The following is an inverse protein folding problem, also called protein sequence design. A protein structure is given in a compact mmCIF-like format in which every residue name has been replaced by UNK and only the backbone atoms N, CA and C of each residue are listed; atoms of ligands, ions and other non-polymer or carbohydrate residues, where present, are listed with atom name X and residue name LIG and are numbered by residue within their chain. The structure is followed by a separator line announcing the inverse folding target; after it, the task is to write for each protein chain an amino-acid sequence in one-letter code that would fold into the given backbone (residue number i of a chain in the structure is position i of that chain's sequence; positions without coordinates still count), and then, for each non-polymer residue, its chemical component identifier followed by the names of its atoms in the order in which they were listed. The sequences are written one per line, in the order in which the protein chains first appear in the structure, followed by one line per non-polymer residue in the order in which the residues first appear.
data_IF_296963196488
#
_entry.id   IF_296963196488
#
_cell.length_a   1.000
_cell.length_b   1.000
_cell.length_c   1.000
_cell.angle_alpha   90.00
_cell.angle_beta   90.00
_cell.angle_gamma   90.00
#
_symmetry.space_group_name_H-M   'P 1'
#
loop_
_entity.id
_entity.type
_entity.pdbx_description
1 polymer ?
#
# COMPACT_ATOMS: atom_id res chain seq x y z
N UNK A 1 8.12 28.77 2.23
CA UNK A 1 6.58 27.90 3.53
C UNK A 1 6.45 26.63 2.14
N UNK A 2 7.00 25.38 2.42
CA UNK A 2 6.56 24.45 1.98
C UNK A 2 6.94 22.87 2.46
N UNK A 3 6.55 23.07 3.39
CA UNK A 3 6.27 21.74 4.87
C UNK A 3 5.82 20.37 4.58
N UNK A 4 5.36 20.75 3.31
CA UNK A 4 4.63 18.99 3.29
C UNK A 4 4.94 18.34 2.24
N UNK A 5 5.99 17.46 2.29
CA UNK A 5 6.18 15.77 1.75
C UNK A 5 7.17 14.87 2.85
N UNK A 6 7.48 15.28 3.86
CA UNK A 6 8.17 14.43 4.15
C UNK A 6 7.59 13.10 5.06
N UNK A 7 6.97 12.19 4.55
CA UNK A 7 6.69 11.35 5.02
C UNK A 7 7.86 10.38 5.87
N UNK A 8 6.98 10.44 7.54
CA UNK A 8 7.94 10.06 8.42
C UNK A 8 8.85 8.66 8.10
N UNK A 9 9.87 8.35 8.29
CA UNK A 9 10.77 7.71 9.73
C UNK A 9 11.18 7.95 10.56
N UNK A 10 11.15 6.99 11.67
CA UNK A 10 11.97 7.86 12.52
C UNK A 10 13.28 8.76 11.71
N UNK A 11 13.24 9.85 11.37
CA UNK A 11 14.33 10.56 11.10
C UNK A 11 15.27 10.52 12.23
N UNK A 12 15.86 9.92 12.05
CA UNK A 12 17.10 9.69 12.97
C UNK A 12 17.65 11.17 12.63
N UNK A 13 17.52 12.01 13.34
CA UNK A 13 18.18 13.80 13.32
C UNK A 13 19.52 13.69 13.70
N UNK A 14 20.79 13.63 13.52
CA UNK A 14 21.75 14.09 13.92
C UNK A 14 22.00 15.22 14.48
N UNK A 15 21.53 15.53 15.75
CA UNK A 15 22.01 17.27 16.10
C UNK A 15 23.39 17.45 16.97
N UNK A 16 24.24 17.97 16.47
CA UNK A 16 25.75 18.06 17.46
C UNK A 16 25.84 19.97 17.62
N UNK A 17 26.50 20.12 19.51
CA UNK A 17 26.66 20.95 19.62
C UNK A 17 28.42 20.82 19.89
N UNK A 18 28.83 21.84 20.07
CA UNK A 18 30.16 21.70 20.63
C UNK A 18 30.53 20.48 21.47
N UNK A 19 29.43 20.28 22.56
CA UNK A 19 29.81 19.33 23.73
C UNK A 19 29.56 18.01 23.90
N UNK A 20 28.39 18.02 22.98
CA UNK A 20 27.29 16.68 22.55
C UNK A 20 26.89 16.57 21.28
N UNK A 21 26.10 15.04 21.25
CA UNK A 21 25.81 14.73 20.00
C UNK A 21 24.03 14.71 20.37
N UNK A 22 23.10 15.21 19.69
CA UNK A 22 22.04 14.44 20.15
C UNK A 22 21.37 13.60 18.77
N UNK A 23 20.41 12.22 19.14
CA UNK A 23 19.60 11.93 18.45
C UNK A 23 18.65 11.96 18.35
N UNK A 24 17.82 12.43 17.52
CA UNK A 24 15.99 12.86 17.60
C UNK A 24 15.63 11.08 16.65
N UNK A 25 14.87 10.26 17.31
CA UNK A 25 14.01 9.58 16.88
C UNK A 25 12.73 9.83 16.65
N UNK A 26 12.29 10.16 15.16
CA UNK A 26 10.60 10.56 15.04
C UNK A 26 9.56 9.47 14.84
N UNK A 27 9.11 8.58 15.84
CA UNK A 27 8.66 7.35 15.51
C UNK A 27 7.35 7.01 14.71
N UNK A 28 7.10 7.09 13.72
CA UNK A 28 5.67 7.48 13.15
C UNK A 28 4.57 6.91 13.76
N UNK A 29 3.35 7.45 13.92
CA UNK A 29 2.02 6.79 14.52
C UNK A 29 1.47 6.49 13.71
N UNK A 30 1.59 4.82 13.53
CA UNK A 30 1.20 4.19 12.64
C UNK A 30 -0.53 3.05 13.15
N UNK A 31 -1.31 3.00 12.43
CA UNK A 31 -2.61 2.14 12.49
C UNK A 31 -2.42 0.78 12.99
N UNK A 32 -3.01 0.38 13.73
CA UNK A 32 -3.05 -0.87 14.91
C UNK A 32 -3.11 -1.79 13.71
N UNK A 33 -3.91 -1.16 12.75
CA UNK A 33 -4.62 -1.83 11.45
C UNK A 33 -3.53 -3.48 11.36
N UNK A 34 -3.65 -4.40 11.34
CA UNK A 34 -3.06 -5.70 10.96
C UNK A 34 -3.67 -6.22 9.64
N UNK A 35 -3.01 -6.11 8.57
CA UNK A 35 -3.35 -6.30 7.10
C UNK A 35 -2.26 -7.17 6.50
N UNK A 36 -2.46 -7.71 5.54
CA UNK A 36 -2.14 -8.87 4.69
C UNK A 36 -1.66 -8.02 3.19
N UNK A 37 -0.62 -8.59 2.69
CA UNK A 37 -0.38 -8.30 1.38
C UNK A 37 -0.68 -9.41 0.52
N UNK A 38 -1.24 -8.90 -0.41
CA UNK A 38 -1.89 -10.03 -1.51
C UNK A 38 -1.14 -9.56 -2.63
N UNK A 39 -0.36 -10.11 -3.87
CA UNK A 39 -0.03 -9.73 -4.90
C UNK A 39 -0.93 -10.31 -5.72
N UNK A 40 -1.41 -9.49 -7.07
CA UNK A 40 -2.25 -10.00 -7.94
C UNK A 40 -1.60 -9.98 -9.31
N UNK A 41 -1.64 -11.31 -9.39
CA UNK A 41 -1.00 -11.32 -11.24
C UNK A 41 -2.14 -11.94 -11.95
N UNK A 42 -3.09 -11.34 -13.22
CA UNK A 42 -3.61 -11.39 -13.99
C UNK A 42 -3.31 -12.35 -15.08
N UNK A 43 -4.10 -13.15 -15.18
CA UNK A 43 -3.20 -14.50 -16.64
C UNK A 43 -4.35 -14.10 -17.99
N UNK A 44 -3.24 -14.01 -18.76
CA UNK A 44 -4.08 -14.02 -20.12
C UNK A 44 -4.74 -15.19 -20.82
N UNK A 45 -5.40 -14.92 -20.84
CA UNK A 45 -6.34 -16.56 -21.51
C UNK A 45 -6.63 -15.90 -23.18
N UNK A 46 -6.02 -16.61 -24.09
CA UNK A 46 -6.20 -15.83 -25.45
C UNK A 46 -5.82 -14.67 -26.13
N UNK A 47 -6.47 -13.89 -26.11
CA UNK A 47 -6.35 -11.94 -26.31
C UNK A 47 -6.36 -11.39 -24.83
N UNK A 48 -6.98 -11.79 -24.20
CA UNK A 48 -7.95 -10.90 -22.95
C UNK A 48 -7.17 -11.46 -22.03
N UNK A 49 -7.15 -10.47 -21.21
CA UNK A 49 -6.99 -10.44 -19.54
C UNK A 49 -7.52 -9.23 -18.80
N UNK A 50 -8.18 -9.28 -17.33
CA UNK A 50 -8.61 -8.70 -16.49
C UNK A 50 -7.67 -7.77 -16.19
N UNK A 51 -8.14 -6.37 -16.38
CA UNK A 51 -7.88 -5.06 -16.19
C UNK A 51 -7.61 -4.77 -14.51
N UNK A 52 -6.24 -4.77 -13.98
CA UNK A 52 -6.51 -5.11 -12.58
C UNK A 52 -5.30 -3.42 -12.08
N UNK A 53 -5.86 -2.72 -11.74
CA UNK A 53 -4.91 -1.28 -11.90
C UNK A 53 -3.90 -1.51 -10.53
N UNK A 54 -3.48 -2.57 -10.07
CA UNK A 54 -2.81 -2.40 -8.47
C UNK A 54 -2.37 -3.79 -8.80
N UNK A 55 -0.97 -3.91 -9.02
CA UNK A 55 -0.13 -5.01 -8.85
C UNK A 55 -0.43 -6.13 -7.60
N UNK A 56 -0.02 -4.55 -6.20
CA UNK A 56 -0.13 -4.87 -5.01
C UNK A 56 -1.48 -4.23 -4.09
N UNK A 57 -1.67 -5.42 -3.72
CA UNK A 57 -3.17 -5.48 -2.67
C UNK A 57 -2.85 -5.45 -1.15
N UNK A 58 -3.84 -4.83 -0.27
CA UNK A 58 -3.38 -4.75 0.94
C UNK A 58 -4.63 -5.07 1.93
N UNK A 59 -5.23 -5.81 2.16
CA UNK A 59 -6.28 -6.33 3.05
C UNK A 59 -6.33 -6.45 4.07
N UNK A 60 -7.19 -5.68 4.90
CA UNK A 60 -7.13 -5.32 6.76
C UNK A 60 -8.20 -5.80 7.01
N UNK A 61 -8.36 -5.67 8.54
CA UNK A 61 -9.63 -5.76 9.17
C UNK A 61 -11.13 -4.89 9.02
N UNK A 62 -11.88 -5.92 8.69
CA UNK A 62 -12.95 -5.55 8.46
C UNK A 62 -13.25 -5.18 6.98
N UNK A 63 -12.81 -6.06 6.05
CA UNK A 63 -12.98 -6.30 4.94
C UNK A 63 -12.64 -5.29 3.92
N UNK A 64 -11.82 -4.22 4.62
CA UNK A 64 -11.81 -3.28 3.85
C UNK A 64 -10.33 -3.58 2.81
N UNK A 65 -10.13 -3.37 1.72
CA UNK A 65 -8.97 -4.17 0.84
C UNK A 65 -8.81 -2.74 -0.01
N UNK A 66 -7.48 -2.33 0.28
CA UNK A 66 -6.13 -1.43 -0.67
C UNK A 66 -5.79 -1.56 -1.65
N UNK A 67 -6.39 -0.73 -2.86
CA UNK A 67 -4.82 -1.01 -3.77
C UNK A 67 -3.68 0.29 -3.58
N UNK A 68 -2.42 -0.37 -3.72
CA UNK A 68 -1.27 0.42 -3.44
C UNK A 68 -1.16 0.46 -5.09
N UNK A 69 -1.16 1.97 -4.87
CA UNK A 69 -0.53 3.12 -5.94
C UNK A 69 0.98 3.35 -6.25
N UNK A 70 1.66 3.23 -5.24
CA UNK A 70 3.16 3.59 -5.00
C UNK A 70 3.50 2.96 -4.40
N UNK A 71 4.89 2.86 -3.98
CA UNK A 71 5.83 2.25 -3.66
C UNK A 71 5.38 2.74 -2.16
N UNK A 72 5.36 1.40 -1.25
CA UNK A 72 5.64 1.31 0.66
C UNK A 72 6.97 0.97 0.70
N UNK A 73 7.48 1.56 1.96
CA UNK A 73 8.90 1.59 2.30
C UNK A 73 8.68 -0.14 2.60
N UNK A 74 9.93 -0.93 2.92
CA UNK A 74 9.89 -1.86 3.81
C UNK A 74 11.17 -1.94 4.85
N UNK A 75 10.80 -2.69 5.88
CA UNK A 75 11.93 -2.45 6.76
C UNK A 75 12.03 -3.71 7.67
N UNK A 76 12.83 -4.81 7.01
CA UNK A 76 13.30 -6.11 7.28
C UNK A 76 11.65 -6.72 7.20
N UNK A 77 10.77 -7.46 8.05
CA UNK A 77 10.21 -7.84 7.21
C UNK A 77 8.99 -7.27 7.37
N UNK A 78 8.71 -6.05 7.68
CA UNK A 78 7.74 -5.15 8.04
C UNK A 78 7.53 -4.47 6.52
N UNK A 79 6.03 -4.52 6.61
CA UNK A 79 5.79 -3.65 4.65
C UNK A 79 5.18 -2.24 5.32
N UNK A 80 5.55 -0.72 5.43
CA UNK A 80 4.75 0.40 5.65
C UNK A 80 4.24 1.29 4.41
N UNK A 81 2.77 1.39 4.63
CA UNK A 81 2.66 1.66 3.42
C UNK A 81 2.06 3.47 3.97
N UNK A 82 2.24 4.44 3.30
CA UNK A 82 1.51 6.03 3.82
C UNK A 82 -0.05 5.89 3.37
N UNK A 83 -0.80 6.15 4.00
CA UNK A 83 -2.35 6.36 3.24
C UNK A 83 -2.67 7.00 2.12
N UNK A 84 -1.20 7.91 1.66
CA UNK A 84 -1.93 8.72 0.64
C UNK A 84 -1.27 7.75 -0.82
N UNK A 85 -0.41 6.63 -0.36
CA UNK A 85 -0.07 5.36 -1.01
C UNK A 85 -1.16 4.23 -1.33
N UNK A 86 -2.05 4.51 -0.51
CA UNK A 86 -2.74 3.75 -0.76
C UNK A 86 -4.10 4.20 -1.41
N UNK A 87 -5.33 3.22 -1.73
CA UNK A 87 -6.56 3.89 -2.68
C UNK A 87 -7.55 2.80 -1.95
N UNK A 88 -8.45 3.03 -1.27
CA UNK A 88 -9.67 2.02 -0.68
C UNK A 88 -10.56 2.11 -2.12
N UNK A 89 -10.29 0.82 -2.35
CA UNK A 89 -11.65 -0.13 -3.27
C UNK A 89 -12.51 -1.30 -2.73
N UNK A 90 -12.75 -0.93 -1.38
CA UNK A 90 -13.47 -2.04 -0.19
C UNK A 90 -14.48 -2.17 -1.23
N UNK A 91 -15.21 -1.50 -2.06
CA UNK A 91 -16.49 -1.29 -2.24
C UNK A 91 -16.80 -1.74 -4.00
N UNK A 92 -15.51 -1.66 -4.23
CA UNK A 92 -15.48 -2.15 -6.33
C UNK A 92 -15.84 -3.24 -6.29
N UNK A 93 -16.36 -3.53 -7.93
CA UNK A 93 -17.34 -4.71 -8.34
C UNK A 93 -16.05 -5.43 -8.68
N UNK A 94 -15.12 -5.23 -8.35
CA UNK A 94 -14.13 -6.33 -9.01
C UNK A 94 -13.11 -7.36 -8.39
N UNK A 95 -11.69 -6.48 -7.86
CA UNK A 95 -10.92 -7.25 -6.65
C UNK A 95 -11.24 -7.81 -5.02
N UNK A 96 -11.88 -6.93 -5.00
CA UNK A 96 -12.79 -7.12 -3.40
C UNK A 96 -13.91 -8.75 -3.06
N UNK A 97 -14.52 -8.48 -4.58
CA UNK A 97 -15.08 -9.50 -4.70
C UNK A 97 -14.38 -10.98 -5.44
N UNK A 98 -13.77 -11.05 -6.14
CA UNK A 98 -13.03 -12.12 -6.14
C UNK A 98 -12.11 -12.65 -5.11
N UNK A 99 -11.49 -11.63 -4.22
CA UNK A 99 -10.74 -12.22 -2.72
C UNK A 99 -11.97 -12.92 -1.91
N UNK A 100 -12.93 -12.63 -2.35
CA UNK A 100 -14.45 -13.25 -0.96
C UNK A 100 -14.97 -14.37 -2.19
N UNK A 101 -14.58 -14.76 -3.12
CA UNK A 101 -15.12 -15.95 -3.61
C UNK A 101 -16.41 -15.47 -4.68
N UNK A 102 -16.62 -14.27 -4.20
CA UNK A 102 -18.32 -13.72 -5.00
C UNK A 102 -18.06 -13.53 -6.48
N UNK A 103 -19.39 -13.28 -7.16
CA UNK A 103 -19.00 -12.78 -8.79
C UNK A 103 -18.62 -11.07 -8.61
N UNK A 104 -17.68 -11.01 -9.68
CA UNK A 104 -17.01 -10.42 -9.69
C UNK A 104 -17.36 -9.98 -11.57
N UNK A 105 -17.44 -8.26 -10.95
CA UNK A 105 -17.15 -7.79 -12.55
C UNK A 105 -16.33 -6.91 -13.14
N UNK A 106 -15.08 -7.60 -13.34
CA UNK A 106 -13.84 -6.79 -13.81
C UNK A 106 -14.02 -6.65 -15.30
N UNK A 107 -13.23 -5.50 -15.93
CA UNK A 107 -12.80 -4.38 -16.86
C UNK A 107 -11.87 -5.56 -17.51
N UNK A 108 -12.46 -6.47 -19.26
CA UNK A 108 -11.48 -7.08 -19.36
C UNK A 108 -10.77 -6.19 -20.88
N UNK A 109 -9.65 -6.32 -20.73
CA UNK A 109 -9.30 -5.58 -22.08
C UNK A 109 -8.32 -6.38 -23.06
N UNK A 110 -8.01 -5.73 -24.00
CA UNK A 110 -7.48 -7.17 -25.18
C UNK A 110 -5.97 -6.51 -25.48
N UNK A 111 -5.18 -7.27 -24.31
CA UNK A 111 -4.07 -7.15 -24.72
C UNK A 111 -3.07 -7.64 -25.66
N UNK A 112 -2.72 -8.03 -26.84
CA UNK A 112 -2.37 -8.37 -27.79
C UNK A 112 -0.86 -8.23 -27.88
#
# INVERSE_FOLDING_TARGET
NNMEDSLELPKIKVASNNTMSFYIVGIPLTNEDICDSILIKPIKMRKNINKIPYEDIVTCNNNKVFGVKNKCKEYNNIRICSRRNLIDISNTTCVPRLLRSEPAECTIINNQ
#
